data_IF_576900924133
#
_entry.id   IF_576900924133
#
_cell.length_a   1.000
_cell.length_b   1.000
_cell.length_c   1.000
_cell.angle_alpha   90.00
_cell.angle_beta   90.00
_cell.angle_gamma   90.00
#
_symmetry.space_group_name_H-M   'P 1'
#
loop_
_entity.id
_entity.type
_entity.pdbx_description
1 polymer ?
#
# COMPACT_ATOMS: atom_id res chain seq x y z
N UNK A 1 -7.68 -10.06 0.82
CA UNK A 1 -8.99 -9.71 -0.83
C UNK A 1 -9.89 -9.72 -1.02
N UNK A 2 -11.23 -9.13 -1.26
CA UNK A 2 -12.21 -9.87 -1.94
C UNK A 2 -11.80 -10.22 -3.25
N UNK A 3 -12.31 -11.40 -3.74
CA UNK A 3 -12.82 -12.24 -4.90
C UNK A 3 -13.00 -11.43 -5.67
N UNK A 4 -13.85 -10.27 -6.03
CA UNK A 4 -14.69 -9.32 -7.13
C UNK A 4 -13.23 -8.57 -7.55
N UNK A 5 -11.88 -7.61 -6.27
CA UNK A 5 -11.23 -7.45 -7.42
C UNK A 5 -10.28 -8.07 -8.13
N UNK A 6 -9.93 -9.66 -7.83
CA UNK A 6 -8.77 -10.58 -8.14
C UNK A 6 -8.64 -10.80 -9.13
N UNK A 7 -10.06 -11.06 -9.95
CA UNK A 7 -10.22 -11.21 -11.73
C UNK A 7 -9.60 -10.15 -12.58
N UNK A 8 -9.13 -8.69 -12.04
CA UNK A 8 -8.22 -7.76 -12.54
C UNK A 8 -6.72 -7.81 -12.48
N UNK A 9 -6.42 -8.61 -11.53
CA UNK A 9 -5.10 -8.49 -11.21
C UNK A 9 -4.48 -9.36 -12.76
N UNK A 10 -3.36 -8.42 -13.41
CA UNK A 10 -2.60 -8.83 -14.65
C UNK A 10 -2.19 -10.37 -13.79
N UNK A 11 -2.29 -11.13 -14.45
CA UNK A 11 -1.03 -12.18 -14.47
C UNK A 11 0.20 -12.52 -14.12
N UNK A 12 0.96 -11.14 -15.18
CA UNK A 12 2.89 -11.12 -14.79
C UNK A 12 2.32 -9.96 -13.81
N UNK A 13 1.90 -9.65 -12.62
CA UNK A 13 1.90 -8.79 -12.05
C UNK A 13 2.90 -9.08 -10.61
N UNK A 14 3.81 -8.44 -10.60
CA UNK A 14 5.01 -8.68 -9.83
C UNK A 14 4.76 -7.74 -8.31
N UNK A 15 4.07 -6.92 -8.41
CA UNK A 15 3.77 -6.42 -6.61
C UNK A 15 1.90 -6.17 -6.82
N UNK A 16 1.53 -6.61 -5.60
CA UNK A 16 0.00 -6.28 -5.19
C UNK A 16 0.11 -5.37 -3.82
N UNK A 17 -0.66 -4.27 -3.60
CA UNK A 17 -0.95 -3.64 -2.52
C UNK A 17 -2.29 -3.70 -2.53
N UNK A 18 -3.10 -3.56 -1.12
CA UNK A 18 -4.39 -3.74 -1.22
C UNK A 18 -4.87 -2.61 -0.16
N UNK A 19 -6.11 -2.46 0.51
CA UNK A 19 -6.56 -1.12 1.55
C UNK A 19 -7.86 -1.53 1.28
N UNK A 20 -8.68 -2.51 3.01
CA UNK A 20 -9.50 -2.03 3.40
C UNK A 20 -9.96 -0.69 3.71
N UNK A 21 -10.45 -0.28 3.11
CA UNK A 21 -10.73 1.33 3.26
C UNK A 21 -12.08 1.52 4.54
N UNK A 22 -12.67 0.49 4.18
CA UNK A 22 -13.82 0.63 4.76
C UNK A 22 -13.90 -0.20 6.21
N UNK A 23 -12.91 -0.63 6.58
CA UNK A 23 -12.51 -1.27 7.96
C UNK A 23 -11.98 -0.18 8.56
N UNK A 24 -10.70 -0.10 7.28
CA UNK A 24 -9.75 1.48 8.52
C UNK A 24 -10.49 2.39 8.39
N UNK A 25 -11.61 2.66 8.47
CA UNK A 25 -12.49 3.92 8.60
C UNK A 25 -13.45 3.27 9.89
N UNK A 26 -14.17 1.71 10.42
CA UNK A 26 -14.70 1.58 10.70
C UNK A 26 -13.59 1.63 12.62
N UNK A 27 -11.76 1.61 12.70
CA UNK A 27 -11.36 1.73 12.96
C UNK A 27 -11.20 2.54 14.58
N UNK A 28 -11.22 2.04 15.60
CA UNK A 28 -11.35 3.23 16.83
C UNK A 28 -9.98 4.23 16.73
N UNK A 29 -8.86 3.89 16.22
CA UNK A 29 -7.94 5.19 15.86
C UNK A 29 -8.13 5.63 14.85
N UNK A 30 -8.40 5.50 13.77
CA UNK A 30 -9.00 6.00 12.98
C UNK A 30 -9.80 7.21 13.15
N UNK A 31 -10.87 7.07 13.98
CA UNK A 31 -12.02 8.24 14.49
C UNK A 31 -11.75 8.93 15.29
N UNK A 32 -10.67 8.32 16.30
CA UNK A 32 -9.88 8.97 16.98
C UNK A 32 -9.43 10.19 16.43
N UNK A 33 -8.53 9.92 15.11
CA UNK A 33 -7.22 10.72 14.59
C UNK A 33 -8.09 11.06 12.97
N UNK A 34 -9.39 11.43 12.75
CA UNK A 34 -9.49 11.62 11.34
C UNK A 34 -9.39 12.78 10.46
N UNK A 35 -9.65 13.91 12.05
CA UNK A 35 -8.96 15.21 11.53
C UNK A 35 -7.63 15.49 11.22
N UNK A 36 -6.87 14.41 12.07
CA UNK A 36 -5.33 14.58 11.31
C UNK A 36 -5.11 13.68 10.51
N UNK A 37 -5.51 12.64 10.06
CA UNK A 37 -5.42 11.95 8.84
C UNK A 37 -6.73 12.74 7.67
N UNK A 38 -7.10 14.36 7.64
CA UNK A 38 -7.76 14.69 6.30
C UNK A 38 -6.64 15.36 5.83
N UNK A 39 -6.35 14.21 4.47
CA UNK A 39 -5.00 14.55 3.34
C UNK A 39 -5.80 15.22 2.51
N UNK A 40 -5.50 16.36 2.13
CA UNK A 40 -5.39 17.27 0.82
C UNK A 40 -5.65 16.66 -0.37
N UNK A 41 -4.99 15.55 -0.57
CA UNK A 41 -4.90 14.28 -1.60
C UNK A 41 -6.21 13.90 -1.49
N UNK A 42 -6.84 13.60 -0.88
CA UNK A 42 -8.12 12.61 -0.75
C UNK A 42 -9.13 14.33 -1.49
N UNK A 43 -9.66 15.61 -0.72
CA UNK A 43 -9.80 16.19 -1.48
C UNK A 43 -9.85 16.56 -2.80
N UNK A 44 -8.59 17.01 -2.98
CA UNK A 44 -8.20 16.63 -4.14
C UNK A 44 -8.88 15.92 -5.52
N UNK A 45 -8.60 14.19 -5.07
CA UNK A 45 -9.10 13.45 -4.91
C UNK A 45 -10.77 13.78 -6.11
N UNK A 46 -11.54 13.63 -4.94
CA UNK A 46 -12.94 14.48 -4.93
C UNK A 46 -13.48 15.45 -6.17
N UNK A 47 -12.56 16.56 -6.22
CA UNK A 47 -12.48 17.23 -7.07
C UNK A 47 -12.21 16.97 -8.15
N UNK A 48 -10.58 16.38 -8.66
CA UNK A 48 -10.40 16.02 -9.63
C UNK A 48 -11.29 15.22 -10.86
N UNK A 49 -12.09 13.81 -9.78
CA UNK A 49 -11.91 12.41 -10.19
C UNK A 49 -13.69 12.29 -10.06
N UNK A 50 -14.37 13.26 -8.92
CA UNK A 50 -15.75 13.41 -8.25
C UNK A 50 -16.33 12.15 -7.91
N UNK A 51 -15.37 11.30 -7.09
CA UNK A 51 -14.95 10.49 -6.07
C UNK A 51 -14.88 10.46 -4.24
N UNK A 52 -15.59 11.10 -3.70
CA UNK A 52 -15.77 11.06 -2.27
C UNK A 52 -14.43 10.08 -1.86
N UNK A 53 -13.04 9.91 -1.56
CA UNK A 53 -12.79 8.73 -1.09
C UNK A 53 -13.06 8.17 0.08
N UNK A 54 -13.70 9.12 1.14
CA UNK A 54 -13.82 8.62 2.43
C UNK A 54 -15.30 8.03 2.07
N UNK A 55 -16.05 8.16 1.59
CA UNK A 55 -17.74 7.72 1.49
C UNK A 55 -17.61 6.37 0.10
N UNK A 56 -17.18 6.93 -0.87
CA UNK A 56 -17.49 6.08 -1.99
C UNK A 56 -16.42 5.10 -2.51
N UNK A 57 -15.31 4.45 -1.46
CA UNK A 57 -14.39 4.37 -1.63
C UNK A 57 -14.78 3.07 -0.50
N UNK A 58 -14.85 1.61 -0.56
CA UNK A 58 -14.64 0.43 0.48
C UNK A 58 -13.42 -0.14 0.27
N UNK A 59 -12.67 -0.82 -1.06
CA UNK A 59 -11.45 -1.37 -0.96
C UNK A 59 -10.59 -1.03 -2.17
N UNK A 60 -9.35 -0.29 -1.96
CA UNK A 60 -8.12 -0.31 -3.02
C UNK A 60 -7.64 -1.39 -3.52
N UNK A 61 -7.14 -1.92 -4.54
CA UNK A 61 -5.77 -2.85 -4.88
C UNK A 61 -5.45 -2.00 -6.06
N UNK A 62 -4.05 -2.17 -5.53
CA UNK A 62 -2.56 -1.32 -6.48
C UNK A 62 -1.87 -2.84 -7.27
N UNK A 63 -1.73 -2.69 -8.52
CA UNK A 63 -1.18 -3.92 -8.91
C UNK A 63 0.44 -3.13 -9.90
N UNK A 64 1.63 -3.59 -10.15
CA UNK A 64 2.49 -3.23 -11.00
C UNK A 64 2.96 -4.82 -11.43
N UNK A 65 2.93 -3.92 -13.04
CA UNK A 65 3.73 -5.00 -13.51
C UNK A 65 4.87 -4.38 -14.68
N UNK A 66 5.63 -4.58 -14.65
CA UNK A 66 7.02 -3.47 -14.94
C UNK A 66 7.52 -2.05 -14.94
N UNK A 67 7.03 -1.79 -13.75
CA UNK A 67 6.88 -0.32 -13.41
C UNK A 67 5.45 0.30 -13.39
N UNK A 68 4.68 -0.05 -14.43
CA UNK A 68 3.46 0.27 -14.38
C UNK A 68 2.62 0.18 -13.77
N UNK A 69 1.70 1.18 -13.18
CA UNK A 69 0.73 0.87 -12.23
C UNK A 69 -0.27 0.79 -12.74
N UNK A 70 -1.01 0.05 -11.92
CA UNK A 70 -2.76 0.15 -11.69
C UNK A 70 -3.49 0.45 -10.69
N UNK A 71 -4.31 1.30 -10.36
CA UNK A 71 -5.29 1.02 -9.39
C UNK A 71 -6.99 0.70 -9.79
N UNK A 72 -7.18 0.05 -8.98
CA UNK A 72 -8.19 -1.18 -9.21
C UNK A 72 -9.05 -0.92 -7.36
N UNK A 73 -10.37 -0.01 -7.31
CA UNK A 73 -10.98 0.54 -6.81
C UNK A 73 -11.89 0.18 -7.11
N UNK A 74 -12.66 -0.28 -5.68
CA UNK A 74 -14.30 -0.57 -5.43
C UNK A 74 -15.14 0.08 -4.55
N UNK A 75 -16.02 0.68 -4.79
CA UNK A 75 -16.87 1.16 -3.65
C UNK A 75 -18.29 1.67 -4.32
N UNK A 76 -18.99 2.53 -3.59
CA UNK A 76 -20.39 2.72 -3.78
C UNK A 76 -20.43 4.15 -4.43
N UNK A 77 -19.73 4.55 -5.63
CA UNK A 77 -20.34 5.15 -7.15
C UNK A 77 -21.08 5.61 -7.66
N UNK A 78 -21.64 6.50 -8.26
CA UNK A 78 -22.14 6.34 -10.04
C UNK A 78 -21.03 6.56 -11.09
N UNK A 79 -21.20 5.50 -11.46
CA UNK A 79 -20.14 6.04 -12.98
C UNK A 79 -20.44 7.13 -13.79
N UNK A 80 -21.95 6.96 -14.04
CA UNK A 80 -22.35 8.36 -14.66
C UNK A 80 -21.43 10.20 -14.25
N UNK A 81 -21.43 9.70 -13.06
CA UNK A 81 -21.31 10.48 -12.07
C UNK A 81 -19.37 11.23 -12.56
N UNK A 82 -19.11 10.20 -12.41
CA UNK A 82 -17.44 10.31 -13.04
C UNK A 82 -16.92 10.35 -13.84
N UNK A 83 -17.44 9.69 -15.05
CA UNK A 83 -17.39 9.73 -16.58
C UNK A 83 -17.62 11.00 -16.97
N UNK A 84 -19.12 12.07 -16.46
CA UNK A 84 -19.22 13.35 -16.89
C UNK A 84 -18.12 13.97 -16.27
N UNK A 85 -17.65 14.64 -14.92
CA UNK A 85 -16.92 14.99 -14.28
C UNK A 85 -15.67 14.89 -15.32
N UNK A 86 -14.90 13.38 -15.68
CA UNK A 86 -13.57 13.56 -16.30
C UNK A 86 -13.87 14.36 -17.23
N UNK A 87 -15.02 13.80 -18.29
CA UNK A 87 -15.26 14.68 -19.99
C UNK A 87 -15.22 15.74 -19.39
N UNK A 88 -15.86 16.43 -18.28
CA UNK A 88 -15.84 18.10 -18.29
C UNK A 88 -14.29 18.86 -18.00
N UNK A 89 -13.56 17.80 -17.85
CA UNK A 89 -12.11 17.91 -17.42
C UNK A 89 -11.51 17.80 -18.48
N UNK A 90 -11.76 17.62 -19.65
CA UNK A 90 -11.04 17.23 -20.40
C UNK A 90 -10.41 15.69 -21.26
N UNK A 91 -10.97 14.77 -20.48
CA UNK A 91 -10.91 13.33 -21.08
C UNK A 91 -11.94 13.01 -22.40
N UNK A 92 -11.44 12.35 -22.91
CA UNK A 92 -11.61 11.65 -24.02
C UNK A 92 -12.25 10.06 -24.04
N UNK A 93 -13.60 9.91 -24.68
CA UNK A 93 -13.60 8.21 -25.07
C UNK A 93 -13.03 7.89 -25.94
N UNK A 94 -12.45 6.52 -25.57
CA UNK A 94 -11.65 5.84 -26.21
C UNK A 94 -12.14 4.36 -26.14
N UNK A 95 -12.42 3.73 -27.34
CA UNK A 95 -12.90 2.66 -27.13
C UNK A 95 -12.13 1.31 -27.59
N UNK A 96 -11.38 0.56 -26.68
CA UNK A 96 -10.43 -0.58 -26.71
C UNK A 96 -11.38 -1.41 -26.46
N UNK A 97 -11.61 -2.98 -27.84
CA UNK A 97 -12.04 -3.86 -27.95
C UNK A 97 -13.38 -3.35 -27.22
N UNK A 98 -13.86 -3.78 -26.69
CA UNK A 98 -15.43 -3.21 -26.33
C UNK A 98 -15.82 -3.06 -24.96
N UNK A 99 -14.78 -2.69 -24.51
CA UNK A 99 -14.52 -2.02 -22.96
C UNK A 99 -14.77 -0.08 -23.63
N UNK A 100 -15.11 0.94 -22.49
CA UNK A 100 -14.92 2.08 -22.96
C UNK A 100 -14.17 2.59 -22.09
N UNK A 101 -12.80 3.15 -22.75
CA UNK A 101 -11.42 3.80 -21.52
C UNK A 101 -11.57 5.16 -21.55
N UNK A 102 -11.85 5.92 -20.56
CA UNK A 102 -11.72 7.56 -20.47
C UNK A 102 -10.48 7.74 -20.15
N UNK A 103 -9.29 8.32 -21.60
CA UNK A 103 -7.92 9.09 -21.87
C UNK A 103 -8.21 10.52 -21.28
N UNK A 104 -7.09 10.91 -20.19
CA UNK A 104 -6.91 12.06 -19.76
C UNK A 104 -5.69 12.63 -19.55
N UNK A 105 -5.06 12.77 -20.73
CA UNK A 105 -3.07 12.82 -20.90
C UNK A 105 -3.02 11.33 -20.51
N UNK A 106 -1.58 10.95 -19.96
CA UNK A 106 -1.27 10.13 -19.79
C UNK A 106 -2.05 8.56 -19.16
N UNK A 107 -3.21 9.02 -18.53
CA UNK A 107 -3.55 8.51 -17.60
C UNK A 107 -4.89 8.12 -18.19
N UNK A 108 -5.51 6.80 -17.92
CA UNK A 108 -6.50 6.13 -18.51
C UNK A 108 -7.79 5.92 -17.28
N UNK A 109 -9.03 5.46 -17.53
CA UNK A 109 -9.90 5.43 -16.68
C UNK A 109 -10.89 4.15 -17.42
N UNK A 110 -10.85 3.02 -16.32
CA UNK A 110 -11.88 1.86 -16.99
C UNK A 110 -12.93 1.74 -16.00
N UNK A 111 -14.11 1.35 -16.39
CA UNK A 111 -15.28 1.06 -15.42
C UNK A 111 -15.80 -0.54 -15.81
N UNK A 112 -15.03 -2.16 -15.80
CA UNK A 112 -15.08 -2.69 -15.95
C UNK A 112 -16.46 -3.52 -15.16
N UNK A 113 -17.06 -3.02 -14.29
CA UNK A 113 -18.30 -3.58 -13.43
C UNK A 113 -18.72 -1.93 -12.78
N UNK A 114 -20.09 -1.94 -12.45
CA UNK A 114 -20.92 -1.24 -12.00
C UNK A 114 -20.18 -0.25 -10.03
N UNK A 115 -19.66 -1.01 -9.99
CA UNK A 115 -18.86 -0.47 -8.68
C UNK A 115 -17.16 -0.77 -9.11
N UNK A 116 -16.61 -1.18 -10.02
CA UNK A 116 -15.29 -0.99 -9.96
C UNK A 116 -15.19 0.02 -10.84
N UNK A 117 -13.60 0.46 -10.48
CA UNK A 117 -13.08 1.61 -11.40
C UNK A 117 -11.38 0.90 -11.43
N UNK A 118 -10.77 1.33 -12.53
CA UNK A 118 -9.28 0.89 -12.61
C UNK A 118 -9.10 2.06 -13.10
N UNK A 119 -8.12 2.81 -12.53
CA UNK A 119 -7.32 3.81 -13.06
C UNK A 119 -5.82 3.33 -13.28
N UNK A 120 -5.40 4.08 -14.21
CA UNK A 120 -3.66 3.67 -14.78
C UNK A 120 -2.98 4.03 -15.78
N UNK A 121 -2.00 3.91 -16.35
CA UNK A 121 -1.64 4.26 -17.70
C UNK A 121 -2.08 3.30 -18.41
N UNK A 122 -2.31 3.97 -19.76
CA UNK A 122 -2.84 3.06 -21.28
C UNK A 122 -2.32 1.78 -20.95
N UNK A 123 -0.80 1.34 -20.51
CA UNK A 123 -0.50 0.25 -20.82
C UNK A 123 -1.03 -0.73 -19.73
N UNK A 124 -1.20 -0.40 -18.40
CA UNK A 124 -1.52 -0.43 -17.20
C UNK A 124 -3.32 -1.33 -17.56
N UNK A 125 -3.77 0.04 -17.77
CA UNK A 125 -5.58 -0.45 -17.99
C UNK A 125 -5.75 -1.23 -18.95
N UNK A 126 -5.13 -1.49 -20.39
CA UNK A 126 -4.96 -2.68 -21.49
C UNK A 126 -4.59 -3.94 -20.64
N UNK A 127 -3.65 -4.68 -19.78
CA UNK A 127 -2.93 -5.51 -19.40
C UNK A 127 -4.52 -6.17 -18.71
N UNK A 128 -5.02 -4.88 -17.51
CA UNK A 128 -6.48 -5.45 -16.92
C UNK A 128 -7.57 -5.90 -17.94
N UNK A 129 -7.74 -5.35 -19.12
CA UNK A 129 -8.75 -5.41 -19.92
C UNK A 129 -8.29 -7.19 -20.72
N UNK A 130 -6.81 -7.32 -20.79
CA UNK A 130 -6.61 -8.15 -21.76
C UNK A 130 -6.72 -9.69 -20.84
N UNK A 131 -6.68 -9.69 -19.52
CA UNK A 131 -6.79 -10.20 -18.06
C UNK A 131 -7.79 -10.24 -17.73
N UNK A 132 -8.71 -10.00 -18.17
CA UNK A 132 -10.53 -10.35 -17.26
C UNK A 132 -11.27 -11.12 -17.90
N UNK A 133 -11.28 -11.73 -16.63
CA UNK A 133 -12.39 -13.04 -16.21
C UNK A 133 -11.03 -14.14 -16.63
N UNK A 134 -9.66 -13.99 -16.67
CA UNK A 134 -8.86 -15.05 -16.76
C UNK A 134 -7.79 -14.36 -15.50
N UNK A 135 -7.63 -13.28 -15.16
CA UNK A 135 -6.97 -13.02 -14.11
C UNK A 135 -7.02 -14.01 -12.57
N UNK A 136 -6.10 -14.84 -12.04
CA UNK A 136 -6.07 -15.29 -11.11
C UNK A 136 -4.10 -14.66 -10.69
N UNK A 137 -4.41 -14.88 -9.43
CA UNK A 137 -3.33 -13.75 -8.67
C UNK A 137 -1.75 -14.52 -9.19
N UNK A 138 -0.74 -14.24 -9.30
CA UNK A 138 -0.02 -15.16 -9.63
C UNK A 138 0.72 -15.89 -8.38
N UNK A 139 0.88 -17.33 -8.83
CA UNK A 139 1.15 -18.14 -7.53
C UNK A 139 1.97 -17.55 -6.46
N UNK A 140 3.73 -17.36 -6.84
CA UNK A 140 4.32 -16.70 -5.72
C UNK A 140 3.52 -15.33 -4.87
N UNK A 141 3.00 -14.65 -5.43
CA UNK A 141 2.32 -13.46 -5.00
C UNK A 141 0.75 -14.38 -3.79
N UNK A 142 0.54 -15.37 -4.51
CA UNK A 142 -0.91 -15.74 -3.66
C UNK A 142 -0.38 -16.83 -2.44
N UNK A 143 1.08 -17.50 -2.71
CA UNK A 143 1.79 -18.05 -1.59
C UNK A 143 2.19 -16.78 -0.12
N UNK A 144 2.68 -16.03 -1.15
CA UNK A 144 3.21 -14.93 0.15
C UNK A 144 1.63 -14.07 0.79
N UNK A 145 0.94 -13.94 -0.11
CA UNK A 145 -0.54 -13.45 0.09
C UNK A 145 -1.23 -14.42 1.40
N UNK A 146 -1.10 -15.65 1.16
CA UNK A 146 -0.99 -16.82 1.86
C UNK A 146 -1.25 -16.88 3.58
N UNK A 147 0.29 -16.29 3.53
CA UNK A 147 0.93 -16.09 5.11
C UNK A 147 0.75 -14.77 5.31
N UNK A 148 -0.04 -13.97 5.15
CA UNK A 148 -0.43 -12.89 5.84
C UNK A 148 -1.67 -12.80 6.83
N UNK A 149 -1.81 -12.35 7.99
CA UNK A 149 -3.45 -12.11 8.80
C UNK A 149 -4.54 -12.11 7.78
N UNK A 150 -5.71 -12.98 7.86
CA UNK A 150 -6.34 -12.13 7.20
C UNK A 150 -7.75 -11.36 6.94
N UNK A 151 -7.40 -11.07 8.68
CA UNK A 151 -7.79 -9.73 9.17
C UNK A 151 -6.86 -7.88 8.65
N UNK A 152 -5.68 -8.54 8.28
CA UNK A 152 -4.72 -7.40 7.34
C UNK A 152 -6.03 -6.14 7.08
N UNK A 153 -5.53 -5.20 7.35
CA UNK A 153 -6.22 -3.92 6.54
C UNK A 153 -5.57 -3.08 5.46
N UNK A 154 -4.78 -3.21 5.61
CA UNK A 154 -3.27 -2.78 4.53
C UNK A 154 -2.29 -4.08 4.72
N UNK A 155 -2.04 -4.50 3.44
CA UNK A 155 -1.16 -5.22 2.88
C UNK A 155 -0.56 -4.91 1.63
N UNK A 156 0.79 -5.60 1.42
CA UNK A 156 1.32 -5.89 0.22
C UNK A 156 2.55 -7.50 0.04
N UNK A 157 2.43 -7.38 -1.14
CA UNK A 157 3.16 -8.73 -1.33
C UNK A 157 4.07 -7.92 -3.41
N UNK A 158 5.51 -8.70 -2.89
CA UNK A 158 5.92 -8.62 -4.09
C UNK A 158 7.02 -9.12 -4.20
N UNK A 159 7.09 -9.66 -5.17
CA UNK A 159 8.36 -11.26 -5.86
C UNK A 159 9.67 -10.45 -6.36
N UNK A 160 9.63 -8.75 -6.23
CA UNK A 160 10.53 -8.11 -6.61
C UNK A 160 11.92 -7.51 -5.51
N UNK A 161 13.29 -7.82 -5.43
CA UNK A 161 13.50 -6.48 -4.37
C UNK A 161 13.33 -5.34 -3.69
N UNK A 162 13.35 -4.90 -2.45
CA UNK A 162 13.14 -3.92 -2.31
C UNK A 162 13.52 -2.69 -2.95
N UNK A 163 12.48 -2.19 -3.85
CA UNK A 163 13.54 -0.97 -4.68
C UNK A 163 13.47 0.17 -3.58
N UNK A 164 14.60 0.84 -3.15
CA UNK A 164 14.29 2.00 -2.35
C UNK A 164 13.68 2.99 -2.82
N UNK A 165 13.78 3.45 -4.00
CA UNK A 165 12.87 4.00 -4.49
C UNK A 165 11.32 4.31 -4.29
N UNK A 166 10.80 3.15 -3.76
CA UNK A 166 9.19 3.22 -3.26
C UNK A 166 9.18 3.95 -2.21
N UNK A 167 10.16 3.92 -1.33
CA UNK A 167 9.96 4.18 0.71
C UNK A 167 10.65 5.47 0.77
N UNK A 168 9.75 6.46 0.89
CA UNK A 168 10.18 7.42 1.67
C UNK A 168 10.73 7.36 3.35
N UNK A 169 11.75 7.45 2.96
CA UNK A 169 12.60 7.26 4.47
C UNK A 169 13.59 8.33 4.39
N UNK A 170 14.33 8.39 6.07
CA UNK A 170 15.21 9.71 6.30
C UNK A 170 16.19 9.06 5.40
N UNK A 171 17.29 10.23 5.14
CA UNK A 171 18.44 9.17 5.25
C UNK A 171 19.46 8.73 5.81
N UNK A 172 19.64 8.77 6.66
CA UNK A 172 20.82 7.69 7.37
C UNK A 172 19.60 6.58 7.78
N UNK A 173 18.75 5.92 8.14
CA UNK A 173 18.43 5.23 8.30
C UNK A 173 18.35 4.36 6.78
N UNK A 174 17.98 5.18 5.75
CA UNK A 174 18.18 4.68 4.34
C UNK A 174 19.09 3.87 3.66
N UNK A 175 20.47 4.43 3.94
CA UNK A 175 21.63 3.85 4.02
C UNK A 175 22.02 2.46 3.67
N UNK A 176 21.42 2.40 5.82
CA UNK A 176 21.51 1.04 6.43
C UNK A 176 20.43 -0.47 5.86
N UNK A 177 19.23 0.55 5.80
CA UNK A 177 18.37 -0.57 4.98
C UNK A 177 18.77 -0.74 3.28
N UNK A 178 18.97 0.23 2.34
CA UNK A 178 19.65 -0.15 1.28
C UNK A 178 20.99 -1.23 1.25
N UNK A 179 21.61 -1.43 2.33
CA UNK A 179 22.48 -2.64 2.24
C UNK A 179 22.38 -3.88 2.56
N UNK A 180 21.13 -3.77 3.20
CA UNK A 180 20.57 -5.35 3.21
C UNK A 180 19.22 -5.62 1.83
N UNK A 181 19.10 -4.60 1.31
CA UNK A 181 17.65 -4.64 -0.13
C UNK A 181 18.33 -5.63 -0.88
N UNK A 182 19.41 -5.29 -1.24
CA UNK A 182 20.26 -6.46 -2.04
C UNK A 182 19.58 -8.06 -1.67
N UNK A 183 19.86 -8.67 -0.36
CA UNK A 183 19.25 -9.88 0.10
C UNK A 183 18.25 -10.27 -0.18
N UNK A 184 16.94 -9.15 0.06
CA UNK A 184 15.74 -9.31 0.11
C UNK A 184 15.52 -9.54 -1.43
N UNK A 185 14.50 -10.89 -1.57
CA UNK A 185 13.98 -11.20 -2.70
C UNK A 185 12.42 -10.70 -3.17
N UNK A 186 11.78 -11.06 -2.35
CA UNK A 186 10.52 -11.15 -1.73
C UNK A 186 10.26 -10.32 -0.91
N UNK A 187 8.84 -9.85 -0.56
CA UNK A 187 8.22 -9.00 0.78
C UNK A 187 6.66 -9.62 0.56
N UNK A 188 6.65 -9.53 1.84
CA UNK A 188 5.14 -9.96 2.35
C UNK A 188 4.64 -8.47 3.67
N UNK A 189 3.89 -8.05 3.44
CA UNK A 189 3.57 -6.85 4.50
C UNK A 189 2.12 -6.74 5.01
N UNK A 190 1.59 -6.61 6.24
CA UNK A 190 0.40 -6.55 6.66
C UNK A 190 0.85 -5.46 7.66
N UNK A 191 -0.86 -4.99 8.30
CA UNK A 191 -1.38 -4.09 8.86
C UNK A 191 -2.55 -3.75 9.56
N UNK A 192 -3.15 -4.13 10.40
CA UNK A 192 -4.40 -4.04 11.49
C UNK A 192 -4.34 -3.03 12.43
N UNK A 193 -5.67 -1.71 12.50
CA UNK A 193 -5.80 -1.32 13.22
C UNK A 193 -6.69 -1.09 14.28
N UNK A 194 -7.45 -1.83 14.20
CA UNK A 194 -8.93 -2.49 14.59
C UNK A 194 -9.05 -1.96 16.41
N UNK A 195 -8.06 -2.95 16.85
CA UNK A 195 -7.71 -2.61 18.40
C UNK A 195 -6.54 -2.18 18.81
N UNK A 196 -5.46 -1.63 18.08
CA UNK A 196 -3.90 -1.16 18.42
C UNK A 196 -3.71 -0.76 17.17
N UNK A 197 -2.54 -1.14 17.15
CA UNK A 197 -1.64 -1.23 15.39
C UNK A 197 -0.98 -2.40 15.83
N UNK A 198 -0.92 -3.58 14.59
CA UNK A 198 -0.72 -4.71 14.82
C UNK A 198 0.22 -4.76 13.32
N UNK A 199 1.69 -4.80 12.95
CA UNK A 199 2.63 -4.98 11.85
C UNK A 199 2.91 -6.55 11.72
N UNK A 200 2.97 -7.28 10.49
CA UNK A 200 3.90 -8.43 10.14
C UNK A 200 4.50 -7.92 9.01
N UNK A 201 5.58 -8.12 8.83
CA UNK A 201 6.35 -8.50 7.49
C UNK A 201 7.15 -9.52 7.88
N UNK A 202 7.23 -10.37 6.40
CA UNK A 202 8.31 -11.24 5.97
C UNK A 202 9.30 -10.88 4.86
N UNK A 203 10.68 -11.09 5.27
CA UNK A 203 11.32 -10.63 4.19
C UNK A 203 12.02 -11.78 3.76
N UNK A 204 11.99 -12.39 2.41
CA UNK A 204 12.39 -13.83 2.20
C UNK A 204 13.59 -12.77 1.37
N UNK A 205 14.75 -13.86 1.61
CA UNK A 205 16.39 -13.93 1.18
C UNK A 205 16.34 -14.74 0.51
N UNK A 206 17.77 -14.08 -0.38
CA UNK A 206 18.40 -15.04 -1.49
C UNK A 206 19.08 -16.18 -0.68
N UNK A 207 19.42 -16.12 0.57
CA UNK A 207 20.39 -17.40 1.00
C UNK A 207 19.49 -17.03 2.55
N UNK A 208 20.33 -18.51 3.36
CA UNK A 208 20.28 -18.50 4.91
C UNK A 208 21.19 -17.15 5.65
N UNK A 209 22.34 -17.19 4.85
CA UNK A 209 23.32 -16.63 5.48
C UNK A 209 23.08 -14.96 4.88
N UNK A 210 21.83 -14.53 3.71
CA UNK A 210 21.45 -12.95 3.51
C UNK A 210 20.41 -12.93 4.57
N UNK A 211 19.68 -13.27 4.70
CA UNK A 211 18.44 -13.51 6.34
C UNK A 211 19.42 -13.19 7.22
N UNK A 212 20.83 -13.75 7.92
CA UNK A 212 21.25 -13.65 9.11
C UNK A 212 22.18 -12.23 8.72
N UNK A 213 22.24 -11.75 7.68
CA UNK A 213 22.83 -10.54 7.89
C UNK A 213 21.72 -9.65 7.94
N UNK A 214 20.39 -9.89 6.96
CA UNK A 214 19.04 -8.82 7.55
C UNK A 214 18.67 -8.74 8.50
N UNK A 215 18.68 -9.84 9.15
CA UNK A 215 18.30 -9.97 10.59
C UNK A 215 19.28 -9.05 11.68
N UNK A 216 20.63 -9.26 11.54
CA UNK A 216 21.70 -8.58 12.68
C UNK A 216 22.07 -7.50 12.11
N UNK A 217 21.58 -6.92 10.96
CA UNK A 217 21.59 -5.26 10.43
C UNK A 217 20.25 -5.25 11.14
N UNK A 218 19.22 -5.14 10.99
CA UNK A 218 17.69 -4.72 11.40
C UNK A 218 17.88 -4.28 13.00
N UNK A 219 18.52 -5.72 13.91
CA UNK A 219 18.61 -5.77 15.42
C UNK A 219 20.07 -4.64 15.50
N UNK A 220 20.61 -4.43 14.51
CA UNK A 220 21.40 -3.06 14.81
C UNK A 220 20.84 -2.10 14.55
N UNK A 221 20.28 -1.72 13.98
CA UNK A 221 19.21 -0.48 14.12
C UNK A 221 18.42 0.00 14.91
N UNK A 222 17.53 -1.15 15.87
CA UNK A 222 16.80 -1.10 16.79
C UNK A 222 17.72 -0.88 17.59
N UNK A 223 18.98 -1.49 17.97
CA UNK A 223 19.74 -0.74 19.20
C UNK A 223 20.52 0.21 18.79
N UNK A 224 20.81 0.68 17.79
CA UNK A 224 20.91 2.40 17.49
C UNK A 224 20.12 3.14 18.11
N UNK A 225 18.80 2.99 17.92
CA UNK A 225 17.76 3.53 17.97
C UNK A 225 17.26 3.81 19.42
N UNK A 226 17.41 2.80 19.96
CA UNK A 226 17.28 2.48 21.40
C UNK A 226 18.36 3.35 22.39
N UNK A 227 19.61 3.21 21.59
CA UNK A 227 20.64 3.93 22.91
C UNK A 227 20.61 5.87 22.37
N UNK A 228 20.33 5.59 21.07
CA UNK A 228 19.98 7.18 20.69
C UNK A 228 18.89 8.33 20.98
N UNK A 229 18.00 7.15 21.56
CA UNK A 229 16.62 7.86 21.86
C UNK A 229 16.97 8.59 23.37
N UNK A 230 16.37 9.51 24.02
CA UNK A 230 16.24 10.51 25.06
C UNK A 230 15.71 9.43 25.73
N UNK A 231 16.69 9.91 27.45
CA UNK A 231 15.72 9.20 28.68
C UNK A 231 14.28 9.66 28.82
N UNK A 232 13.72 11.05 28.64
CA UNK A 232 12.32 11.41 28.57
C UNK A 232 11.67 10.97 27.49
N UNK A 233 12.16 9.89 26.45
CA UNK A 233 11.32 9.59 25.27
C UNK A 233 10.66 7.89 26.02
N UNK A 234 10.19 7.65 27.25
CA UNK A 234 9.91 6.40 27.21
C UNK A 234 8.96 5.45 26.44
N UNK A 235 8.42 6.54 25.31
CA UNK A 235 7.37 5.96 24.72
C UNK A 235 7.84 5.15 23.47
N UNK A 236 9.07 5.70 22.68
CA UNK A 236 9.72 5.55 21.81
C UNK A 236 10.64 3.87 22.22
N UNK A 237 11.14 3.91 23.48
CA UNK A 237 11.95 3.01 24.11
C UNK A 237 10.81 1.36 23.70
N UNK A 238 9.47 1.76 24.49
CA UNK A 238 8.25 0.95 24.18
C UNK A 238 8.11 0.54 22.92
N UNK A 239 7.86 1.43 21.68
CA UNK A 239 7.80 1.04 20.37
C UNK A 239 8.95 0.09 20.14
N UNK A 240 10.27 0.14 20.61
CA UNK A 240 11.24 -0.52 20.16
C UNK A 240 11.06 -2.17 20.97
N UNK A 241 11.01 -2.15 21.81
CA UNK A 241 10.67 -3.47 22.37
C UNK A 241 9.52 -4.45 22.15
N UNK A 242 8.38 -3.53 21.17
CA UNK A 242 7.39 -3.98 20.55
C UNK A 242 7.55 -5.12 19.34
N UNK A 243 9.06 -4.52 18.70
CA UNK A 243 9.41 -4.92 17.87
C UNK A 243 10.17 -5.74 17.64
N UNK A 244 9.32 -7.54 17.10
CA UNK A 244 10.10 -8.61 17.39
C UNK A 244 10.90 -9.23 15.84
N UNK A 245 11.79 -9.54 15.99
CA UNK A 245 12.82 -10.04 14.54
C UNK A 245 13.27 -11.60 14.98
N UNK A 246 12.77 -12.61 13.76
CA UNK A 246 12.72 -13.66 14.00
C UNK A 246 13.54 -14.38 12.72
N UNK A 247 14.07 -15.43 12.55
CA UNK A 247 14.47 -15.51 11.30
C UNK A 247 13.87 -17.29 11.09
N UNK A 248 13.08 -17.99 10.09
CA UNK A 248 13.06 -19.23 9.57
C UNK A 248 13.71 -19.33 8.01
N UNK A 249 14.96 -20.48 8.00
CA UNK A 249 15.58 -20.48 7.35
C UNK A 249 16.12 -18.86 6.25
N UNK A 250 15.51 -18.81 5.59
CA UNK A 250 15.79 -17.57 4.68
C UNK A 250 14.94 -16.77 4.30
N UNK A 251 14.19 -16.80 5.43
CA UNK A 251 13.14 -15.72 5.76
C UNK A 251 12.99 -15.29 6.80
N UNK A 252 12.79 -13.42 7.19
CA UNK A 252 13.15 -12.70 8.27
C UNK A 252 11.64 -12.33 8.89
N UNK A 253 10.61 -12.66 9.71
CA UNK A 253 10.07 -12.50 10.64
C UNK A 253 9.94 -11.16 11.09
N UNK A 254 9.24 -10.18 10.67
CA UNK A 254 8.98 -8.93 11.95
C UNK A 254 7.74 -8.78 11.82
N UNK A 255 7.69 -8.88 13.98
CA UNK A 255 6.27 -8.31 14.04
C UNK A 255 6.10 -7.41 15.18
N UNK A 256 5.36 -6.41 14.98
CA UNK A 256 4.85 -5.52 16.14
C UNK A 256 3.67 -5.62 16.26
N UNK A 257 2.63 -5.51 17.56
CA UNK A 257 1.98 -5.17 18.71
C UNK A 257 2.00 -4.17 19.32
N UNK A 258 1.24 -3.02 18.93
CA UNK A 258 1.27 -1.93 19.68
C UNK A 258 -0.30 -1.84 20.07
N UNK A 259 -0.23 -1.79 21.53
CA UNK A 259 -1.58 -1.30 22.31
C UNK A 259 -2.18 0.01 21.60
N UNK A 260 -3.43 0.35 22.17
CA UNK A 260 -3.93 1.42 21.85
C UNK A 260 -3.29 2.84 22.11
N UNK A 261 -2.71 3.02 22.96
CA UNK A 261 -2.11 4.40 23.65
C UNK A 261 -0.62 4.79 23.05
N UNK A 262 -0.12 3.36 22.71
CA UNK A 262 1.14 3.53 21.82
C UNK A 262 1.12 3.66 20.52
N UNK A 263 -0.21 3.26 19.87
CA UNK A 263 -0.72 3.48 18.45
C UNK A 263 -1.00 4.83 18.09
N UNK A 264 -1.62 5.38 19.12
CA UNK A 264 -1.87 7.03 18.98
C UNK A 264 -0.96 7.84 19.07
N UNK A 265 0.08 7.31 20.06
CA UNK A 265 1.16 8.58 20.40
C UNK A 265 2.59 7.86 18.72
N UNK A 266 1.95 7.19 18.01
CA UNK A 266 2.95 6.99 16.62
C UNK A 266 2.20 7.99 15.55
N UNK A 267 1.00 8.11 15.85
CA UNK A 267 0.45 9.08 14.60
C UNK A 267 0.80 10.65 14.91
N UNK A 268 1.35 11.06 16.32
CA UNK A 268 1.47 12.16 16.26
C UNK A 268 3.24 12.22 16.01
N UNK A 269 3.70 11.65 16.00
CA UNK A 269 4.95 11.58 15.25
C UNK A 269 5.21 11.32 13.49
N UNK A 270 3.97 10.87 12.73
CA UNK A 270 3.88 11.15 11.37
C UNK A 270 4.20 12.62 11.02
N UNK A 271 4.67 13.03 10.48
CA UNK A 271 5.04 14.33 9.52
C UNK A 271 3.51 14.75 9.21
N UNK A 272 3.09 15.71 9.72
CA UNK A 272 1.58 16.44 9.50
C UNK A 272 1.92 16.25 7.60
N UNK A 273 1.32 15.51 7.12
CA UNK A 273 1.36 15.64 5.95
C UNK A 273 0.61 16.33 4.93
N UNK A 274 0.13 17.47 5.59
CA UNK A 274 0.04 19.07 4.80
C UNK A 274 1.20 19.45 4.65
N UNK A 275 2.22 19.62 4.77
CA UNK A 275 3.14 20.25 3.80
C UNK A 275 3.65 19.24 2.40
N UNK A 276 3.72 18.13 2.39
CA UNK A 276 4.41 17.36 0.88
C UNK A 276 2.97 17.64 0.13
N UNK A 277 2.21 17.31 0.24
CA UNK A 277 0.83 17.37 -0.32
C UNK A 277 0.90 18.50 -1.42
N UNK A 278 0.56 19.76 -1.22
CA UNK A 278 1.20 20.83 -2.30
C UNK A 278 1.98 20.54 -3.22
N UNK A 279 3.04 19.96 -2.72
CA UNK A 279 4.18 19.51 -3.53
C UNK A 279 4.28 19.18 -4.72
N UNK A 280 3.48 17.46 -4.41
CA UNK A 280 2.64 16.47 -5.24
C UNK A 280 1.73 16.75 -5.80
N UNK A 281 0.83 17.43 -5.99
CA UNK A 281 0.12 18.13 -6.83
C UNK A 281 0.04 19.21 -7.25
N UNK A 282 1.30 19.88 -7.26
CA UNK A 282 2.17 20.69 -8.36
C UNK A 282 2.74 20.43 -9.70
N UNK A 283 2.81 19.00 -9.55
CA UNK A 283 3.54 18.57 -10.80
C UNK A 283 2.32 17.62 -11.90
#
# INVERSE_FOLDING_TARGET
MDSALRRFVPRNATWLAGFDVSSIQEAPLYRRHERQLDLPLLDAASERIGLNPRHDISEVLATWVNDEASVIIRGQFSMQRVMKKLISSGAREMKYRNETVLINGSQCVLFPAKNILVVGSKAAVQSVIENEGHGDIPIELAESLSTLPRGAQVWSVSKQPLLSNHVPMRSEIGSALSNIAGYVTATAVAANIASGLKMQADLICASEKGAEQVRDALRGVIGLARLTTKDDQLQMLRLYDAIHIDQDKQTIHINADLPPELADNLLAYLPRVQGKSEEMLSR
#
